data_IF_407229403223
#
_entry.id   IF_407229403223
#
_cell.length_a   1.000
_cell.length_b   1.000
_cell.length_c   1.000
_cell.angle_alpha   90.00
_cell.angle_beta   90.00
_cell.angle_gamma   90.00
#
_symmetry.space_group_name_H-M   'P 1'
#
loop_
_entity.id
_entity.type
_entity.pdbx_description
1 polymer ?
#
# COMPACT_ATOMS: atom_id res chain seq x y z
N UNK A 1 17.67 -24.07 35.11
CA UNK A 1 16.39 -23.42 35.78
C UNK A 1 15.73 -21.96 36.02
N UNK A 2 14.83 -21.45 35.61
CA UNK A 2 14.51 -19.84 35.43
C UNK A 2 15.06 -19.15 34.41
N UNK A 3 14.34 -19.67 33.51
CA UNK A 3 12.94 -18.44 32.94
C UNK A 3 12.70 -17.26 33.33
N UNK A 4 13.07 -16.19 32.05
CA UNK A 4 12.23 -15.15 31.95
C UNK A 4 12.15 -14.66 30.69
N UNK A 5 11.24 -15.60 29.91
CA UNK A 5 10.63 -15.03 29.03
C UNK A 5 11.01 -13.10 28.51
N UNK A 6 11.50 -12.21 28.57
CA UNK A 6 11.01 -11.32 27.27
C UNK A 6 10.04 -11.42 25.87
N UNK A 7 8.69 -11.99 26.80
CA UNK A 7 7.21 -11.40 25.99
C UNK A 7 6.84 -10.68 26.72
N UNK A 8 7.37 -9.40 26.77
CA UNK A 8 6.01 -8.20 27.35
C UNK A 8 5.10 -8.18 26.43
N UNK A 9 3.95 -8.07 26.99
CA UNK A 9 2.93 -7.82 25.89
C UNK A 9 2.98 -6.83 25.07
N UNK A 10 3.83 -5.55 25.47
CA UNK A 10 4.18 -4.82 24.57
C UNK A 10 4.25 -5.21 22.80
N UNK A 11 5.74 -5.91 23.08
CA UNK A 11 5.95 -6.73 21.97
C UNK A 11 5.18 -7.65 20.63
N UNK A 12 4.44 -8.12 21.64
CA UNK A 12 3.54 -8.91 20.84
C UNK A 12 2.29 -7.83 20.23
N UNK A 13 1.95 -7.07 21.14
CA UNK A 13 1.00 -6.10 20.38
C UNK A 13 1.28 -5.37 19.49
N UNK A 14 2.82 -4.84 19.34
CA UNK A 14 3.27 -4.56 18.19
C UNK A 14 3.44 -5.19 16.97
N UNK A 15 3.98 -6.37 17.23
CA UNK A 15 3.67 -7.64 16.66
C UNK A 15 2.69 -7.80 15.60
N UNK A 16 1.86 -8.17 16.00
CA UNK A 16 0.30 -7.75 15.77
C UNK A 16 -0.04 -7.04 14.80
N UNK A 17 0.19 -5.86 15.47
CA UNK A 17 -0.51 -4.44 14.75
C UNK A 17 0.67 -4.28 13.05
N UNK A 18 2.07 -4.86 14.00
CA UNK A 18 2.49 -4.89 12.32
C UNK A 18 2.18 -6.00 11.12
N UNK A 19 1.49 -6.92 11.56
CA UNK A 19 0.99 -8.32 10.40
C UNK A 19 -0.56 -7.99 9.68
N UNK A 20 -1.22 -7.38 11.16
CA UNK A 20 -2.72 -7.16 10.65
C UNK A 20 -2.70 -5.67 9.54
N UNK A 21 -1.09 -4.83 9.79
CA UNK A 21 -1.35 -3.76 9.05
C UNK A 21 -0.18 -4.65 7.33
N UNK A 22 0.13 -5.50 7.57
CA UNK A 22 0.73 -6.04 6.25
C UNK A 22 -0.30 -6.89 5.81
N UNK A 23 -1.15 -7.40 6.45
CA UNK A 23 -2.34 -7.63 6.01
C UNK A 23 -3.35 -6.91 5.16
N UNK A 24 -3.55 -6.01 5.98
CA UNK A 24 -4.32 -4.84 5.19
C UNK A 24 -3.78 -4.32 3.63
N UNK A 25 -2.38 -4.03 3.61
CA UNK A 25 -1.68 -4.06 2.67
C UNK A 25 -1.58 -4.55 1.65
N UNK A 26 -1.79 -6.05 1.72
CA UNK A 26 -2.37 -7.21 0.52
C UNK A 26 -3.99 -7.22 0.37
N UNK A 27 -4.87 -6.13 0.81
CA UNK A 27 -5.99 -6.86 0.45
C UNK A 27 -6.31 -6.13 -0.85
N UNK A 28 -5.92 -5.27 -1.47
CA UNK A 28 -5.80 -4.41 -2.71
C UNK A 28 -4.58 -4.40 -3.46
N UNK A 29 -4.46 -4.78 -5.04
CA UNK A 29 -3.58 -4.40 -5.61
C UNK A 29 -4.63 -4.20 -6.56
N UNK A 30 -3.43 -2.82 -7.70
CA UNK A 30 -4.28 -1.99 -8.43
C UNK A 30 -3.04 -1.95 -9.97
N UNK A 31 -3.10 -2.76 -10.57
CA UNK A 31 -1.97 -3.07 -11.90
C UNK A 31 -2.30 -1.53 -12.95
N UNK A 32 -1.48 -1.16 -13.75
CA UNK A 32 -1.87 -0.25 -15.06
C UNK A 32 -0.71 -0.24 -15.50
N UNK A 33 -0.48 -0.01 -17.11
CA UNK A 33 0.85 0.06 -17.68
C UNK A 33 0.34 1.16 -18.55
N UNK A 34 1.82 2.30 -18.08
CA UNK A 34 1.38 3.19 -18.80
C UNK A 34 1.89 3.40 -20.11
N UNK A 35 1.50 3.46 -21.24
CA UNK A 35 1.83 3.44 -23.10
C UNK A 35 3.14 4.80 -23.00
N UNK A 36 3.23 5.70 -22.24
CA UNK A 36 3.82 6.64 -21.94
C UNK A 36 4.96 6.76 -21.00
N UNK A 37 6.08 6.17 -21.09
CA UNK A 37 6.96 6.07 -20.02
C UNK A 37 7.17 7.57 -18.86
N UNK A 38 7.11 7.41 -17.78
CA UNK A 38 7.35 8.37 -16.87
C UNK A 38 8.49 7.75 -15.78
N UNK A 39 9.74 8.36 -16.32
CA UNK A 39 10.92 8.70 -15.48
C UNK A 39 10.36 9.06 -13.91
N UNK A 40 9.86 9.80 -13.68
CA UNK A 40 9.97 10.16 -12.59
C UNK A 40 8.82 9.59 -11.18
N UNK A 41 8.53 8.56 -12.01
CA UNK A 41 7.98 7.33 -10.68
C UNK A 41 8.51 7.05 -10.21
N UNK A 42 8.46 6.99 -8.62
CA UNK A 42 9.22 5.95 -7.90
C UNK A 42 8.20 5.48 -6.32
N UNK A 43 8.81 4.28 -6.23
CA UNK A 43 7.75 3.93 -5.25
C UNK A 43 7.63 4.74 -3.86
N UNK A 44 6.33 4.23 -3.63
CA UNK A 44 6.44 5.61 -2.13
C UNK A 44 5.62 6.49 -2.38
N UNK A 45 5.10 7.01 -3.83
CA UNK A 45 4.42 7.45 -4.44
C UNK A 45 2.88 7.48 -3.47
N UNK A 46 2.24 8.51 -3.56
CA UNK A 46 0.78 9.37 -3.24
C UNK A 46 0.46 9.11 -4.87
N UNK A 47 -0.52 8.00 -5.41
CA UNK A 47 -1.77 7.78 -6.68
C UNK A 47 -3.22 8.34 -6.51
N UNK A 48 -3.16 9.17 -7.25
CA UNK A 48 -4.76 8.77 -7.75
C UNK A 48 -5.15 8.47 -8.86
N UNK A 49 -6.10 7.90 -8.60
CA UNK A 49 -6.84 6.71 -9.91
C UNK A 49 -8.14 7.49 -10.22
N UNK A 50 -8.37 7.40 -11.21
CA UNK A 50 -9.49 8.49 -11.81
C UNK A 50 -10.17 7.65 -12.99
N UNK A 51 -11.80 7.68 -12.94
CA UNK A 51 -12.18 7.16 -14.62
C UNK A 51 -12.39 5.57 -14.00
N UNK A 52 -11.89 5.03 -13.02
CA UNK A 52 -12.37 3.57 -12.59
C UNK A 52 -13.95 3.87 -11.66
N UNK A 53 -14.14 2.37 -11.13
CA UNK A 53 -15.52 2.49 -10.24
C UNK A 53 -15.33 3.21 -8.71
N UNK A 54 -16.16 3.95 -8.68
CA UNK A 54 -15.85 4.94 -7.27
C UNK A 54 -14.74 4.18 -6.21
N UNK A 55 -15.01 2.90 -5.95
CA UNK A 55 -14.46 1.79 -4.79
C UNK A 55 -12.67 2.06 -5.62
N UNK A 56 -12.57 2.51 -6.73
CA UNK A 56 -11.03 2.34 -7.04
C UNK A 56 -10.57 3.66 -7.20
N UNK A 57 -11.19 4.62 -6.90
CA UNK A 57 -10.92 6.22 -7.68
C UNK A 57 -11.41 6.73 -5.91
N UNK A 58 -11.94 5.93 -4.81
CA UNK A 58 -11.99 7.12 -4.07
C UNK A 58 -10.80 6.36 -2.86
N UNK A 59 -10.15 5.01 -3.41
CA UNK A 59 -8.78 4.42 -2.60
C UNK A 59 -7.57 5.16 -3.27
N UNK A 60 -7.03 5.33 -1.60
CA UNK A 60 -5.65 6.04 -1.91
C UNK A 60 -4.55 5.16 -2.11
N UNK A 61 -4.27 4.93 -3.18
CA UNK A 61 -2.70 4.71 -3.88
C UNK A 61 -1.83 4.86 -3.80
N UNK A 62 -0.87 4.06 -3.16
CA UNK A 62 0.82 3.82 -3.35
C UNK A 62 1.69 3.35 -4.10
N UNK A 63 2.22 3.76 -4.77
CA UNK A 63 2.87 3.09 -5.53
C UNK A 63 4.22 1.75 -5.19
N UNK A 64 3.92 0.80 -5.05
CA UNK A 64 4.46 -0.29 -4.29
C UNK A 64 5.78 -0.69 -5.58
N UNK A 65 5.94 -0.85 -6.74
CA UNK A 65 6.66 -1.66 -7.35
C UNK A 65 6.54 -0.35 -8.94
N UNK A 66 7.62 -0.24 -9.18
CA UNK A 66 7.58 0.75 -10.81
C UNK A 66 8.87 -0.12 -12.12
N UNK A 67 8.15 -0.50 -13.11
CA UNK A 67 8.93 -1.07 -14.43
C UNK A 67 8.92 -0.38 -15.27
N UNK A 68 10.27 0.46 -15.49
CA UNK A 68 10.00 1.35 -16.71
C UNK A 68 10.89 -0.20 -18.11
N UNK A 69 10.14 -0.03 -18.80
CA UNK A 69 10.41 -0.89 -20.30
C UNK A 69 10.80 0.00 -21.32
N UNK A 70 11.91 0.09 -22.14
CA UNK A 70 12.45 0.55 -23.33
C UNK A 70 12.95 -0.36 -24.29
N UNK A 71 11.86 0.39 -25.59
CA UNK A 71 11.81 -0.59 -26.64
C UNK A 71 11.72 0.19 -27.78
N UNK A 72 11.94 -0.33 -28.96
CA UNK A 72 12.60 -0.44 -30.39
C UNK A 72 10.83 1.02 -30.47
N UNK A 73 9.67 0.55 -30.23
CA UNK A 73 8.53 0.92 -30.06
C UNK A 73 8.27 2.27 -29.40
N UNK A 74 9.15 2.55 -28.38
CA UNK A 74 8.90 3.62 -27.72
C UNK A 74 9.59 2.88 -25.75
N UNK A 75 9.05 4.40 -24.44
CA UNK A 75 8.83 3.93 -23.10
C UNK A 75 8.08 3.77 -22.57
N UNK A 76 7.75 2.33 -21.97
CA UNK A 76 6.65 2.01 -21.37
C UNK A 76 6.43 2.19 -19.92
N UNK A 77 5.55 2.30 -19.01
CA UNK A 77 6.15 2.10 -17.18
C UNK A 77 4.74 1.35 -16.60
N UNK A 78 5.09 0.27 -16.60
CA UNK A 78 4.15 -0.35 -15.60
C UNK A 78 4.67 -0.13 -13.95
N UNK A 79 3.20 0.09 -13.50
CA UNK A 79 3.05 0.60 -12.05
C UNK A 79 2.40 -0.52 -11.35
N UNK A 80 2.66 -0.81 -9.99
CA UNK A 80 1.59 -1.50 -9.24
C UNK A 80 1.38 -0.69 -8.05
N UNK A 81 0.28 -0.46 -7.54
CA UNK A 81 -0.59 0.37 -7.31
C UNK A 81 -0.91 -0.30 -5.53
N UNK A 82 -0.93 0.24 -4.07
CA UNK A 82 -0.94 -0.85 -2.76
C UNK A 82 -1.90 0.24 -2.11
N UNK A 83 -2.95 0.24 -1.27
CA UNK A 83 -3.48 0.81 -0.44
C UNK A 83 -2.20 1.60 0.43
N UNK A 84 -2.03 2.93 0.41
CA UNK A 84 -1.22 4.07 1.40
C UNK A 84 -1.65 3.38 2.81
N UNK A 85 -0.83 3.28 3.65
CA UNK A 85 -0.52 2.77 4.79
C UNK A 85 -1.71 3.98 6.09
N UNK A 86 -1.14 4.99 5.57
CA UNK A 86 -2.21 6.10 6.44
C UNK A 86 -3.07 6.37 6.68
N UNK A 87 -4.07 5.42 5.19
CA UNK A 87 -5.72 5.69 5.19
C UNK A 87 -5.99 4.51 5.60
N UNK A 88 -5.25 3.61 6.52
CA UNK A 88 -5.63 2.20 7.03
C UNK A 88 -5.45 2.44 8.53
N UNK A 89 -5.37 3.55 8.93
CA UNK A 89 -5.23 4.26 10.71
C UNK A 89 -6.83 4.76 10.61
N UNK A 90 -7.56 5.09 9.78
CA UNK A 90 -8.45 6.15 9.85
C UNK A 90 -10.15 4.86 9.74
N UNK A 91 -9.79 4.14 9.33
CA UNK A 91 -10.93 3.08 9.18
C UNK A 91 -11.25 2.10 10.67
N UNK A 92 -10.65 2.16 11.30
CA UNK A 92 -10.16 1.45 12.18
C UNK A 92 -10.78 2.11 13.77
N UNK A 93 -11.31 3.51 13.76
CA UNK A 93 -11.75 4.78 14.46
C UNK A 93 -13.23 5.38 14.45
N UNK A 94 -14.04 4.79 13.57
CA UNK A 94 -15.22 5.24 13.52
C UNK A 94 -15.96 4.40 14.27
N UNK A 95 -16.15 4.35 15.66
CA UNK A 95 -17.00 3.77 16.35
C UNK A 95 -16.86 4.42 17.93
N UNK A 96 -17.53 4.81 18.57
CA UNK A 96 -17.51 5.50 20.03
C UNK A 96 -16.63 6.74 19.72
N UNK A 97 -17.20 7.51 20.17
CA UNK A 97 -17.50 8.24 21.41
C UNK A 97 -19.12 9.07 21.50
N UNK A 98 -19.64 9.85 22.42
CA UNK A 98 -20.61 9.29 23.04
C UNK A 98 -21.56 9.92 22.78
#
# INVERSE_FOLDING_TARGET
MLRHTYVSRSNAERAARAEWQKIQRGVATFNITLARGRAELFPSLHAKVSGWKPQIDGTGWSVGRVVHSLNDSGSTTALELEIAPARLKEVGTAGTTP
#
